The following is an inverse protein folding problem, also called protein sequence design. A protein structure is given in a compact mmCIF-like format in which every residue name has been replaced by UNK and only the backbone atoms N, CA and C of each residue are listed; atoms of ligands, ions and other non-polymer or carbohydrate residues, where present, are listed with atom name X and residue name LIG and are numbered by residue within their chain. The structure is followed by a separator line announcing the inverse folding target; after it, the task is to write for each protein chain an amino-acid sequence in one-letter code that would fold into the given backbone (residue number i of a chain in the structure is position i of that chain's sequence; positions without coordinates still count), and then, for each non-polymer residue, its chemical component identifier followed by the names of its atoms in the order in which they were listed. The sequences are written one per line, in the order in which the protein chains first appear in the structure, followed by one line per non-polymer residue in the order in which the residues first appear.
data_IF_181889746692
#
_entry.id   IF_181889746692
#
_cell.length_a   1.000
_cell.length_b   1.000
_cell.length_c   1.000
_cell.angle_alpha   90.00
_cell.angle_beta   90.00
_cell.angle_gamma   90.00
#
_symmetry.space_group_name_H-M   'P 1'
#
loop_
_entity.id
_entity.type
_entity.pdbx_description
1 polymer ?
#
# COMPACT_ATOMS: atom_id res chain seq x y z
N UNK A 1 -15.91 8.11 8.56
CA UNK A 1 -14.39 8.64 8.20
C UNK A 1 -13.90 7.65 7.33
N UNK A 2 -12.79 7.92 6.88
CA UNK A 2 -11.75 7.42 5.63
C UNK A 2 -11.87 6.09 5.43
N UNK A 3 -11.71 5.61 7.00
CA UNK A 3 -11.11 4.05 7.29
C UNK A 3 -12.48 3.24 6.95
N UNK A 4 -13.67 3.76 7.36
CA UNK A 4 -14.85 2.69 7.16
C UNK A 4 -14.70 2.41 5.68
N UNK A 5 -14.90 4.03 4.97
CA UNK A 5 -14.97 3.61 2.93
C UNK A 5 -13.77 2.91 2.62
N UNK A 6 -12.89 2.50 3.31
CA UNK A 6 -11.57 2.11 2.97
C UNK A 6 -11.99 0.26 3.31
N UNK A 7 -12.70 0.14 4.32
CA UNK A 7 -12.95 -1.62 5.01
C UNK A 7 -13.84 -1.88 3.99
N UNK A 8 -14.89 -1.13 3.39
CA UNK A 8 -16.36 -1.37 2.92
C UNK A 8 -15.58 -1.73 1.16
N UNK A 9 -15.02 -0.48 0.19
CA UNK A 9 -14.34 -1.37 -0.82
C UNK A 9 -13.70 -1.99 -0.80
N UNK A 10 -12.96 -2.76 0.20
CA UNK A 10 -12.05 -3.99 0.10
C UNK A 10 -12.59 -5.12 0.21
N UNK A 11 -14.08 -4.84 0.94
CA UNK A 11 -15.43 -5.74 1.04
C UNK A 11 -15.69 -6.31 -0.36
N UNK A 12 -16.28 -4.97 -0.97
CA UNK A 12 -16.01 -4.99 -2.71
C UNK A 12 -15.10 -5.75 -3.47
N UNK A 13 -14.19 -5.58 -3.62
CA UNK A 13 -13.29 -6.23 -4.09
C UNK A 13 -12.90 -7.37 -3.64
N UNK A 14 -12.68 -7.78 -2.33
CA UNK A 14 -13.17 -9.44 -1.79
C UNK A 14 -14.06 -10.45 -2.49
N UNK A 15 -15.15 -9.60 -2.57
CA UNK A 15 -16.56 -10.11 -3.35
C UNK A 15 -16.43 -10.43 -4.30
N UNK A 16 -15.51 -9.42 -5.14
CA UNK A 16 -15.06 -9.52 -7.04
C UNK A 16 -14.26 -10.33 -7.54
N UNK A 17 -13.31 -10.29 -6.19
CA UNK A 17 -11.76 -11.29 -7.04
C UNK A 17 -11.52 -12.19 -6.15
N UNK A 18 -12.22 -12.83 -5.09
CA UNK A 18 -11.96 -13.60 -4.32
C UNK A 18 -10.73 -13.74 -3.31
N UNK A 19 -9.61 -13.89 -3.84
CA UNK A 19 -8.30 -13.84 -3.15
C UNK A 19 -7.75 -12.62 -3.22
N UNK A 20 -8.50 -11.92 -2.50
CA UNK A 20 -7.27 -10.13 -1.96
C UNK A 20 -6.54 -10.95 -1.10
N UNK A 21 -5.03 -10.32 -0.78
CA UNK A 21 -4.46 -9.96 -0.07
C UNK A 21 -4.71 -8.69 0.16
N UNK A 22 -4.07 -8.14 1.64
CA UNK A 22 -4.20 -7.14 1.76
C UNK A 22 -2.92 -6.30 2.91
N UNK A 23 -2.45 -6.04 2.61
CA UNK A 23 -1.36 -5.64 3.39
C UNK A 23 -1.15 -4.11 4.14
N UNK A 24 -1.36 -4.13 5.31
CA UNK A 24 -1.44 -2.45 6.10
C UNK A 24 -0.26 -2.44 7.14
N UNK A 25 -0.19 -1.32 7.63
CA UNK A 25 0.79 -0.78 8.61
C UNK A 25 0.87 0.86 8.91
N UNK A 26 1.74 1.13 9.70
CA UNK A 26 2.00 2.42 9.54
C UNK A 26 2.88 2.71 9.32
N UNK A 27 3.28 4.39 9.06
CA UNK A 27 4.63 4.54 8.87
C UNK A 27 5.02 5.91 9.90
N UNK A 28 6.54 6.48 9.91
CA UNK A 28 7.07 7.61 10.78
C UNK A 28 8.00 8.36 9.79
N UNK A 29 7.15 9.41 10.01
CA UNK A 29 7.89 9.97 8.67
C UNK A 29 7.87 11.77 9.12
N UNK A 30 8.40 12.35 10.17
CA UNK A 30 7.85 13.51 10.98
C UNK A 30 8.59 14.95 10.23
N UNK A 31 9.71 14.47 9.75
CA UNK A 31 9.69 15.91 8.95
C UNK A 31 9.95 15.66 7.58
N UNK A 32 9.00 14.79 6.97
CA UNK A 32 8.49 14.89 5.80
C UNK A 32 9.52 14.64 4.71
N UNK A 33 10.42 13.92 4.70
CA UNK A 33 10.93 13.86 3.90
C UNK A 33 11.29 12.11 3.22
N UNK A 34 9.90 11.68 3.73
CA UNK A 34 9.42 10.70 2.22
C UNK A 34 10.13 9.12 2.65
N UNK A 35 10.92 9.38 4.09
CA UNK A 35 12.01 8.30 4.30
C UNK A 35 11.74 7.95 5.93
N UNK A 36 11.71 6.21 6.55
CA UNK A 36 11.59 6.30 7.95
C UNK A 36 12.47 7.34 8.48
N UNK A 37 11.86 7.40 9.73
CA UNK A 37 12.62 8.19 10.88
C UNK A 37 13.54 7.01 11.47
N UNK A 38 14.43 7.46 12.17
CA UNK A 38 14.76 6.91 13.14
C UNK A 38 14.43 6.08 14.35
N UNK A 39 14.68 5.01 14.62
CA UNK A 39 14.18 4.23 15.69
C UNK A 39 14.15 4.85 17.04
N UNK A 40 14.86 6.03 17.36
CA UNK A 40 14.99 7.08 18.35
C UNK A 40 13.69 8.06 17.86
N UNK A 41 13.53 8.60 16.92
CA UNK A 41 12.24 9.20 16.83
C UNK A 41 10.99 8.39 17.17
N UNK A 42 10.48 7.35 16.40
CA UNK A 42 9.89 6.37 15.82
C UNK A 42 9.49 6.31 17.43
N UNK A 43 10.08 5.80 18.20
CA UNK A 43 9.75 5.40 19.96
C UNK A 43 9.44 6.81 20.55
N UNK A 44 9.39 7.86 20.37
CA UNK A 44 8.56 9.22 21.30
C UNK A 44 7.85 9.75 20.11
N UNK A 45 7.35 9.26 18.68
CA UNK A 45 6.34 9.98 18.59
C UNK A 45 5.24 8.79 17.89
N UNK A 46 4.01 9.53 17.57
CA UNK A 46 2.92 9.41 17.01
C UNK A 46 3.04 8.85 15.46
N UNK A 47 2.57 7.73 14.88
CA UNK A 47 2.67 7.39 12.81
C UNK A 47 2.31 8.61 12.31
N UNK A 48 2.92 8.69 11.54
CA UNK A 48 2.36 9.98 10.60
C UNK A 48 1.88 10.15 9.42
N UNK A 49 1.90 8.61 9.23
CA UNK A 49 1.12 8.20 7.71
C UNK A 49 0.46 6.08 8.43
N UNK A 50 -1.00 6.10 7.33
CA UNK A 50 -1.14 4.77 7.52
C UNK A 50 -1.17 4.12 6.08
N UNK A 51 -0.47 3.07 5.97
CA UNK A 51 -0.42 2.31 4.51
C UNK A 51 -1.43 1.22 4.57
N UNK A 52 -2.08 1.13 3.20
CA UNK A 52 -2.25 -0.26 3.00
C UNK A 52 -2.30 -0.56 1.58
N UNK A 53 -2.18 -1.95 1.32
CA UNK A 53 -2.24 -2.60 -0.20
C UNK A 53 -2.85 -3.64 -0.48
N UNK A 54 -4.46 -2.99 -1.11
CA UNK A 54 -4.79 -4.44 -1.45
C UNK A 54 -4.30 -4.74 -2.93
N UNK A 55 -4.49 -6.29 -2.73
CA UNK A 55 -3.48 -7.05 -4.34
C UNK A 55 -4.34 -8.14 -4.35
N UNK A 56 -4.31 -8.73 -5.50
CA UNK A 56 -4.78 -9.62 -6.25
C UNK A 56 -4.27 -10.26 -7.37
N UNK A 57 -4.77 -11.76 -7.90
CA UNK A 57 -4.69 -11.59 -9.21
C UNK A 57 -5.18 -11.36 -10.13
N UNK A 58 -4.76 -10.89 -11.41
CA UNK A 58 -5.69 -10.51 -12.38
C UNK A 58 -6.42 -11.52 -13.42
N UNK A 59 -5.33 -12.67 -13.52
CA UNK A 59 -6.53 -14.12 -14.01
C UNK A 59 -7.06 -15.17 -13.33
N UNK A 60 -6.72 -14.98 -11.64
CA UNK A 60 -6.98 -15.74 -11.43
C UNK A 60 -6.43 -16.98 -10.85
N UNK A 61 -5.14 -17.18 -11.99
CA UNK A 61 -4.27 -18.18 -12.03
C UNK A 61 -3.01 -18.33 -11.26
N UNK A 62 -3.19 -19.05 -10.13
CA UNK A 62 -1.82 -19.20 -9.33
C UNK A 62 -0.91 -19.58 -9.71
N UNK A 63 0.50 -19.47 -9.37
CA UNK A 63 1.83 -20.36 -9.47
C UNK A 63 1.97 -20.98 -8.61
N UNK A 64 0.89 -21.03 -7.43
CA UNK A 64 0.81 -21.65 -6.16
C UNK A 64 -0.20 -21.13 -5.35
N UNK A 65 -1.18 -21.98 -4.29
CA UNK A 65 -2.16 -21.95 -3.40
C UNK A 65 -2.52 -20.50 -3.13
N UNK A 66 -1.27 -19.37 -3.35
CA UNK A 66 -0.94 -18.65 -2.41
C UNK A 66 -0.93 -17.45 -3.27
N UNK A 67 0.09 -18.01 -4.36
CA UNK A 67 1.22 -17.00 -5.36
C UNK A 67 0.73 -16.80 -6.88
N UNK A 68 0.30 -15.60 -7.16
CA UNK A 68 0.38 -15.50 -8.98
C UNK A 68 1.56 -14.08 -9.34
N UNK A 69 1.64 -14.63 -11.06
CA UNK A 69 2.74 -13.64 -11.46
C UNK A 69 2.02 -12.07 -12.27
N UNK A 70 0.99 -12.90 -12.46
CA UNK A 70 -0.24 -11.47 -12.96
C UNK A 70 -0.75 -10.93 -11.80
N UNK A 71 -0.18 -9.77 -10.83
CA UNK A 71 -0.52 -9.41 -10.09
C UNK A 71 -1.00 -8.12 -9.69
N UNK A 72 -1.99 -7.36 -9.80
CA UNK A 72 -2.45 -6.43 -9.63
C UNK A 72 -2.58 -5.82 -8.18
N UNK A 73 -2.47 -4.75 -7.88
CA UNK A 73 -2.45 -3.93 -6.45
C UNK A 73 -2.03 -2.55 -6.80
N UNK A 74 -2.72 -1.75 -5.61
CA UNK A 74 -3.09 -0.43 -5.46
C UNK A 74 -2.52 0.09 -4.08
N UNK A 75 -1.72 0.71 -4.02
CA UNK A 75 -0.99 1.39 -2.87
C UNK A 75 -1.61 2.56 -2.61
N UNK A 76 -1.78 2.83 -0.92
CA UNK A 76 -2.05 3.85 -0.68
C UNK A 76 -1.45 4.29 0.87
N UNK A 77 -0.88 5.62 0.78
CA UNK A 77 -0.34 6.30 1.84
C UNK A 77 -1.15 7.16 2.76
N UNK A 78 -1.78 7.23 3.65
CA UNK A 78 -2.85 8.26 4.10
C UNK A 78 -1.99 9.33 5.17
N UNK A 79 -2.36 10.35 5.16
CA UNK A 79 -1.75 10.87 6.40
C UNK A 79 -2.51 10.48 7.37
N UNK A 80 -2.36 10.50 8.83
CA UNK A 80 -2.81 9.88 9.97
C UNK A 80 -2.76 11.45 10.99
N UNK A 81 -3.88 12.83 10.62
CA UNK A 81 -4.16 13.90 11.25
C UNK A 81 -5.47 13.67 11.67
N UNK A 82 -5.89 14.33 12.67
CA UNK A 82 -7.02 14.34 13.64
C UNK A 82 -7.83 15.43 13.18
N UNK A 83 -7.99 15.53 11.80
CA UNK A 83 -9.22 16.11 10.88
C UNK A 83 -8.38 16.13 9.64
N UNK A 84 -9.18 15.60 8.71
CA UNK A 84 -9.27 15.56 6.63
C UNK A 84 -9.87 17.18 6.78
N UNK A 85 -9.26 18.26 6.07
CA UNK A 85 -9.37 19.68 6.32
C UNK A 85 -9.23 19.45 3.99
N UNK A 86 -9.47 18.17 3.67
CA UNK A 86 -9.13 18.23 2.27
C UNK A 86 -10.32 18.70 1.53
N UNK A 87 -11.31 18.85 1.91
CA UNK A 87 -13.16 18.83 1.48
C UNK A 87 -13.05 17.82 0.13
N UNK A 88 -12.47 16.70 -0.23
CA UNK A 88 -12.64 15.62 -1.36
C UNK A 88 -13.85 14.63 -0.94
N UNK A 89 -14.12 14.29 -1.46
CA UNK A 89 -15.02 12.93 -1.63
C UNK A 89 -14.02 11.77 -1.15
N UNK A 90 -14.68 10.99 -0.23
CA UNK A 90 -13.80 9.77 0.16
C UNK A 90 -12.61 8.87 -1.11
N UNK A 91 -13.46 8.69 -1.87
CA UNK A 91 -13.24 8.29 -3.35
C UNK A 91 -11.76 9.14 -4.37
N UNK A 92 -11.81 10.36 -4.38
CA UNK A 92 -10.91 11.35 -4.24
C UNK A 92 -9.84 11.65 -3.82
N UNK A 93 -10.48 11.24 -2.20
CA UNK A 93 -9.25 11.31 -1.51
C UNK A 93 -8.21 10.16 -1.34
N UNK A 94 -8.78 8.62 -1.68
CA UNK A 94 -7.86 7.70 -1.95
C UNK A 94 -6.82 7.77 -2.84
N UNK A 95 -8.02 8.44 -4.65
CA UNK A 95 -7.24 8.48 -5.19
C UNK A 95 -5.81 9.42 -5.30
N UNK A 96 -5.83 10.35 -4.78
CA UNK A 96 -4.79 11.58 -4.29
C UNK A 96 -3.76 10.42 -3.59
N UNK A 97 -3.96 10.16 -2.91
CA UNK A 97 -3.27 9.27 -2.20
C UNK A 97 -2.47 8.05 -2.19
N UNK A 98 -2.82 7.44 -3.18
CA UNK A 98 -2.15 6.06 -4.11
C UNK A 98 -0.87 6.33 -4.62
N UNK A 99 0.10 5.41 -4.44
CA UNK A 99 1.46 5.55 -3.80
C UNK A 99 2.09 4.76 -4.53
N UNK A 100 3.06 4.11 -4.99
CA UNK A 100 3.91 3.29 -5.69
C UNK A 100 4.65 2.30 -4.05
N UNK A 101 4.92 0.97 -4.56
CA UNK A 101 5.44 -0.13 -3.27
C UNK A 101 6.19 0.60 -3.03
N UNK A 102 6.86 1.19 -3.85
CA UNK A 102 8.53 1.62 -3.34
C UNK A 102 8.29 2.92 -2.37
N UNK A 103 7.26 3.39 -2.26
CA UNK A 103 7.05 4.56 -1.41
C UNK A 103 6.72 4.02 -0.15
N UNK A 104 6.36 3.31 0.10
CA UNK A 104 5.65 2.35 1.36
C UNK A 104 7.35 1.89 1.58
N UNK A 105 8.09 1.25 0.47
CA UNK A 105 9.24 0.29 0.88
C UNK A 105 10.40 1.79 2.29
N UNK A 106 10.14 2.96 1.32
CA UNK A 106 10.99 3.73 1.89
C UNK A 106 10.92 4.22 3.12
N UNK A 107 9.25 4.72 3.56
CA UNK A 107 8.62 5.09 4.63
C UNK A 107 8.70 3.88 6.02
N UNK A 108 8.75 2.72 5.62
CA UNK A 108 9.02 1.62 6.43
C UNK A 108 10.12 0.83 6.54
N UNK A 109 11.19 0.74 5.71
CA UNK A 109 12.05 -0.15 5.91
C UNK A 109 12.12 -1.48 5.22
N UNK A 110 10.82 -1.83 5.35
CA UNK A 110 10.29 -3.21 4.31
C UNK A 110 10.72 -3.10 2.90
N UNK A 111 10.54 -4.48 2.43
CA UNK A 111 10.90 -4.86 1.17
C UNK A 111 9.77 -6.17 0.56
N UNK A 112 9.48 -5.61 -0.46
CA UNK A 112 8.49 -6.40 -1.34
C UNK A 112 9.16 -6.93 -2.27
N UNK A 113 8.65 -8.28 -3.18
CA UNK A 113 8.89 -9.36 -3.93
C UNK A 113 10.05 -9.78 -3.67
N UNK A 114 10.69 -9.94 -2.85
CA UNK A 114 11.41 -10.26 -2.56
C UNK A 114 12.10 -12.02 -2.74
N UNK A 115 11.22 -12.72 -3.18
CA UNK A 115 11.66 -13.93 -3.69
C UNK A 115 11.77 -14.02 -5.10
N UNK A 116 13.27 -14.65 -5.47
CA UNK A 116 14.21 -14.36 -6.48
C UNK A 116 14.39 -15.49 -7.67
N UNK A 117 12.66 -16.56 -6.59
CA UNK A 117 12.77 -17.94 -7.89
C UNK A 117 11.32 -17.45 -8.39
N UNK A 118 10.49 -16.36 -7.70
CA UNK A 118 9.20 -15.60 -8.45
C UNK A 118 9.74 -14.66 -9.91
N UNK A 119 10.59 -13.70 -9.20
CA UNK A 119 10.66 -12.42 -9.37
C UNK A 119 11.83 -12.27 -9.60
N UNK A 120 12.38 -11.79 -11.14
CA UNK A 120 13.85 -11.48 -11.95
C UNK A 120 13.71 -9.87 -10.99
N UNK A 121 15.57 -9.32 -10.52
CA UNK A 121 15.67 -8.00 -10.08
C UNK A 121 14.85 -7.10 -11.14
N UNK A 122 14.74 -6.95 -12.54
CA UNK A 122 13.94 -6.00 -13.30
C UNK A 122 12.49 -6.30 -13.08
N UNK A 123 11.85 -7.66 -12.97
CA UNK A 123 10.69 -7.93 -12.72
C UNK A 123 10.36 -6.87 -11.35
N UNK A 124 11.11 -7.10 -10.25
CA UNK A 124 10.75 -6.98 -8.80
C UNK A 124 11.00 -5.17 -8.76
N UNK A 125 11.56 -4.50 -9.53
CA UNK A 125 12.10 -3.27 -9.35
C UNK A 125 10.69 -2.59 -10.51
N UNK A 126 10.52 -2.70 -11.67
CA UNK A 126 9.00 -2.59 -11.97
C UNK A 126 7.74 -2.70 -11.21
N UNK A 127 7.49 -3.57 -10.98
CA UNK A 127 6.58 -3.63 -10.30
C UNK A 127 6.61 -2.65 -8.29
N UNK A 128 7.72 -2.47 -8.40
CA UNK A 128 7.66 -1.80 -6.93
C UNK A 128 7.84 -0.44 -7.32
N UNK A 129 8.10 -0.05 -8.36
CA UNK A 129 7.69 1.69 -9.15
C UNK A 129 6.67 1.63 -10.04
N UNK A 130 6.24 0.83 -10.37
CA UNK A 130 4.97 0.80 -11.03
C UNK A 130 3.58 1.72 -10.10
N UNK A 131 3.13 2.96 -10.58
CA UNK A 131 2.11 3.67 -9.93
C UNK A 131 0.68 3.33 -10.94
N UNK A 132 -0.10 2.33 -10.44
CA UNK A 132 -1.31 2.44 -10.97
C UNK A 132 -2.40 3.55 -10.63
N UNK A 133 -2.65 4.32 -11.41
CA UNK A 133 -3.79 5.20 -11.89
C UNK A 133 -5.23 4.53 -11.82
N UNK A 134 -6.13 4.54 -10.92
CA UNK A 134 -7.72 3.87 -11.29
C UNK A 134 -8.57 5.00 -12.64
#
# INVERSE_FOLDING_TARGET
GIWRYVLNETAKYLAKYDKLRFFSGVAYDQDGDGVRDSDDVIKKSDPSHLFFVPMWCENSTLIDHISCKDIIFIPYILPLKGKNLNCLEPSEYLYDNTARMRDIELLTGMEFFTDRNIWSDVEAIQLRTLLRTQ
#
